data_IF_450696056350
#
_entry.id   IF_450696056350
#
_cell.length_a   1.000
_cell.length_b   1.000
_cell.length_c   1.000
_cell.angle_alpha   90.00
_cell.angle_beta   90.00
_cell.angle_gamma   90.00
#
_symmetry.space_group_name_H-M   'P 1'
#
loop_
_entity.id
_entity.type
_entity.pdbx_description
1 polymer ?
#
# COMPACT_ATOMS: atom_id res chain seq x y z
N UNK A 1 -29.19 -20.49 -32.68
CA UNK A 1 -29.99 -20.72 -33.45
C UNK A 1 -31.71 -20.43 -33.58
N UNK A 2 -32.11 -19.50 -33.21
CA UNK A 2 -33.20 -18.73 -33.51
C UNK A 2 -33.84 -18.08 -34.80
N UNK A 3 -34.91 -18.31 -35.31
CA UNK A 3 -35.22 -17.69 -36.95
C UNK A 3 -35.46 -16.30 -37.19
N UNK A 4 -34.41 -15.76 -37.72
CA UNK A 4 -34.65 -14.12 -37.73
C UNK A 4 -36.04 -14.37 -39.30
N UNK A 5 -36.81 -13.54 -38.04
CA UNK A 5 -38.17 -12.82 -39.43
C UNK A 5 -37.25 -11.90 -40.36
N UNK A 6 -37.33 -11.73 -41.31
CA UNK A 6 -37.36 -10.45 -42.63
C UNK A 6 -38.32 -9.97 -42.48
N UNK A 7 -37.93 -8.70 -42.03
CA UNK A 7 -38.34 -7.46 -41.90
C UNK A 7 -38.67 -6.61 -43.34
N UNK A 8 -39.71 -6.32 -44.10
CA UNK A 8 -39.49 -5.72 -45.36
C UNK A 8 -38.72 -4.28 -45.59
N UNK A 9 -38.23 -4.10 -46.69
CA UNK A 9 -37.94 -2.64 -47.13
C UNK A 9 -38.59 -1.73 -47.32
N UNK A 10 -38.29 -0.80 -46.38
CA UNK A 10 -39.21 0.73 -46.94
C UNK A 10 -38.98 1.74 -45.19
N UNK A 11 -38.45 2.71 -44.94
CA UNK A 11 -38.17 3.78 -44.16
C UNK A 11 -37.24 3.49 -43.14
N UNK A 12 -36.27 4.12 -43.38
CA UNK A 12 -35.05 3.82 -42.48
C UNK A 12 -35.79 4.84 -41.39
N UNK A 13 -35.95 4.32 -40.08
CA UNK A 13 -36.29 5.43 -39.09
C UNK A 13 -35.27 6.14 -38.57
N UNK A 14 -35.23 7.25 -39.15
CA UNK A 14 -33.78 8.09 -38.43
C UNK A 14 -34.38 8.49 -36.55
N UNK A 15 -33.44 8.45 -35.85
CA UNK A 15 -33.72 9.37 -34.44
C UNK A 15 -32.48 10.09 -34.38
N UNK A 16 -32.62 11.36 -33.82
CA UNK A 16 -31.87 12.17 -33.46
C UNK A 16 -31.96 12.31 -32.07
N UNK A 17 -30.81 11.76 -31.23
CA UNK A 17 -30.61 11.72 -29.87
C UNK A 17 -29.14 13.14 -29.21
N UNK A 18 -29.64 13.97 -28.30
CA UNK A 18 -28.55 14.64 -28.18
C UNK A 18 -28.48 14.55 -26.53
N UNK A 19 -26.93 14.34 -26.46
CA UNK A 19 -26.15 14.40 -25.30
C UNK A 19 -25.54 15.33 -24.77
N UNK A 20 -25.80 15.95 -23.62
CA UNK A 20 -25.07 17.00 -23.21
C UNK A 20 -24.56 18.56 -24.40
N UNK A 21 -25.53 18.29 -24.97
CA UNK A 21 -25.30 19.27 -26.14
C UNK A 21 -24.47 18.51 -27.62
N UNK A 22 -24.33 17.45 -27.73
CA UNK A 22 -24.00 16.83 -28.90
C UNK A 22 -25.14 15.92 -29.21
N UNK A 23 -24.94 16.33 -30.93
CA UNK A 23 -26.41 16.00 -31.36
C UNK A 23 -25.59 14.57 -32.23
N UNK A 24 -26.47 13.77 -32.56
CA UNK A 24 -25.91 12.31 -33.05
C UNK A 24 -27.10 11.93 -33.80
N UNK A 25 -26.78 11.63 -34.80
CA UNK A 25 -28.08 10.88 -35.36
C UNK A 25 -28.06 8.83 -35.76
N UNK A 26 -28.52 8.63 -35.19
CA UNK A 26 -28.96 6.86 -35.06
C UNK A 26 -29.99 6.14 -36.04
N UNK A 27 -29.88 4.98 -36.61
CA UNK A 27 -30.44 4.33 -37.42
C UNK A 27 -31.39 3.25 -36.45
N UNK A 28 -32.84 3.60 -36.73
CA UNK A 28 -33.58 2.11 -35.94
C UNK A 28 -33.20 1.07 -36.40
N UNK A 29 -32.92 0.45 -37.53
CA UNK A 29 -32.64 -1.14 -37.71
C UNK A 29 -31.10 -1.44 -37.09
N UNK A 30 -30.66 -0.93 -36.66
CA UNK A 30 -29.01 -0.87 -35.95
C UNK A 30 -29.43 -0.99 -34.62
N UNK A 31 -29.97 -0.41 -33.77
CA UNK A 31 -30.69 -0.36 -32.88
C UNK A 31 -31.27 -1.42 -32.30
N UNK A 32 -32.62 -1.39 -33.14
CA UNK A 32 -33.32 -2.78 -32.99
C UNK A 32 -32.52 -4.55 -32.70
N UNK A 33 -30.64 -4.08 -33.41
CA UNK A 33 -29.90 -5.36 -32.83
C UNK A 33 -30.14 -5.86 -31.52
N UNK A 34 -30.33 -4.60 -31.05
CA UNK A 34 -30.06 -5.15 -29.36
C UNK A 34 -31.40 -4.06 -28.87
N UNK A 35 -32.75 -4.91 -28.67
CA UNK A 35 -34.19 -4.25 -28.46
C UNK A 35 -34.27 -4.29 -27.00
N UNK A 36 -33.58 -5.06 -26.06
CA UNK A 36 -33.66 -4.58 -24.79
C UNK A 36 -32.70 -3.59 -24.22
N UNK A 37 -32.23 -2.44 -24.88
CA UNK A 37 -31.59 -1.83 -24.68
C UNK A 37 -32.44 -0.10 -24.74
N UNK A 38 -32.28 0.79 -23.76
CA UNK A 38 -32.88 2.22 -23.66
C UNK A 38 -32.73 2.88 -25.38
N UNK A 39 -31.71 2.99 -26.03
CA UNK A 39 -32.07 3.36 -27.14
C UNK A 39 -32.82 2.66 -28.50
N UNK A 40 -32.95 1.37 -28.31
CA UNK A 40 -34.03 0.60 -28.99
C UNK A 40 -35.46 1.07 -28.56
N UNK A 41 -35.37 1.51 -27.66
CA UNK A 41 -36.94 1.34 -26.61
C UNK A 41 -37.63 2.93 -27.76
N UNK A 42 -36.67 3.82 -27.97
CA UNK A 42 -36.98 5.58 -28.89
C UNK A 42 -37.45 4.92 -29.96
N UNK A 43 -36.99 3.61 -30.63
CA UNK A 43 -37.16 3.43 -32.28
C UNK A 43 -38.65 3.28 -31.80
N UNK A 44 -39.81 2.54 -30.80
CA UNK A 44 -41.02 2.40 -30.97
C UNK A 44 -41.93 3.53 -30.60
N UNK A 45 -40.85 5.01 -30.24
CA UNK A 45 -41.63 5.92 -29.55
C UNK A 45 -42.54 6.79 -30.50
N UNK A 46 -42.84 6.46 -31.85
CA UNK A 46 -43.85 7.81 -32.93
C UNK A 46 -44.63 6.87 -32.27
N UNK A 47 -45.27 6.02 -31.27
CA UNK A 47 -46.77 5.29 -31.39
C UNK A 47 -47.29 5.58 -29.99
N UNK A 48 -45.95 6.25 -29.07
CA UNK A 48 -46.34 6.25 -27.50
C UNK A 48 -46.86 7.55 -27.12
N UNK A 49 -47.41 7.55 -25.54
CA UNK A 49 -48.04 8.81 -25.13
C UNK A 49 -46.89 9.58 -24.36
N UNK A 50 -47.30 10.90 -24.43
CA UNK A 50 -46.57 11.64 -23.90
C UNK A 50 -45.79 11.38 -22.51
N UNK A 51 -45.94 10.62 -21.80
CA UNK A 51 -45.98 10.08 -20.24
C UNK A 51 -44.21 9.41 -20.08
N UNK A 52 -45.11 8.37 -21.44
CA UNK A 52 -43.91 7.20 -21.48
C UNK A 52 -42.85 8.19 -21.98
N UNK A 53 -42.62 8.90 -23.15
CA UNK A 53 -41.55 9.43 -23.65
C UNK A 53 -40.82 10.41 -22.72
N UNK A 54 -41.31 11.13 -21.96
CA UNK A 54 -41.06 11.83 -20.59
C UNK A 54 -39.96 10.84 -19.70
N UNK A 55 -40.51 9.70 -19.79
CA UNK A 55 -39.76 8.28 -19.02
C UNK A 55 -38.32 8.26 -19.38
N UNK A 56 -37.87 8.39 -21.05
CA UNK A 56 -37.30 7.23 -21.50
C UNK A 56 -36.14 8.19 -21.92
N UNK A 57 -36.18 9.50 -21.88
CA UNK A 57 -35.28 11.15 -22.01
C UNK A 57 -35.23 12.26 -21.14
N UNK A 58 -34.71 13.18 -21.19
CA UNK A 58 -34.93 14.00 -19.85
C UNK A 58 -35.44 15.47 -20.39
N UNK A 59 -35.65 15.54 -22.02
CA UNK A 59 -36.26 16.36 -22.84
C UNK A 59 -36.63 16.01 -24.43
N UNK A 60 -37.72 16.62 -24.90
CA UNK A 60 -38.13 15.80 -26.22
C UNK A 60 -38.50 17.09 -27.02
N UNK A 61 -37.67 17.45 -27.84
CA UNK A 61 -38.63 18.03 -28.97
C UNK A 61 -39.68 17.85 -29.89
N UNK A 62 -40.44 17.87 -29.98
CA UNK A 62 -41.35 17.54 -30.97
C UNK A 62 -41.60 18.46 -32.50
N UNK A 63 -41.10 19.56 -32.75
CA UNK A 63 -40.90 19.96 -33.80
C UNK A 63 -39.35 19.53 -34.67
N UNK A 64 -38.52 18.96 -33.79
CA UNK A 64 -37.41 18.53 -34.50
C UNK A 64 -37.59 16.88 -34.34
N UNK A 65 -38.10 16.53 -33.68
CA UNK A 65 -37.61 14.76 -33.33
C UNK A 65 -36.87 14.41 -32.59
N UNK A 66 -36.41 15.41 -31.97
CA UNK A 66 -35.10 15.60 -31.32
C UNK A 66 -34.82 15.06 -29.67
N UNK A 67 -34.39 13.95 -29.14
CA UNK A 67 -34.35 13.53 -27.66
C UNK A 67 -33.57 13.82 -27.22
N UNK A 68 -33.36 14.63 -25.92
CA UNK A 68 -32.59 15.04 -24.94
C UNK A 68 -32.09 14.53 -23.97
N UNK A 69 -30.93 14.17 -23.88
CA UNK A 69 -29.87 13.87 -22.48
C UNK A 69 -29.42 14.31 -21.75
N UNK A 70 -29.29 14.89 -20.44
CA UNK A 70 -27.98 15.53 -19.17
C UNK A 70 -26.94 14.50 -18.97
N UNK A 71 -26.24 13.88 -20.21
CA UNK A 71 -25.48 13.06 -19.68
C UNK A 71 -23.73 13.46 -20.71
N UNK A 72 -22.81 12.32 -20.10
CA UNK A 72 -21.62 13.03 -20.68
C UNK A 72 -21.33 12.12 -22.14
N UNK A 73 -21.32 12.92 -22.73
CA UNK A 73 -21.13 12.51 -24.53
C UNK A 73 -19.90 11.88 -24.53
N UNK A 74 -19.40 11.83 -24.20
CA UNK A 74 -18.00 10.74 -24.51
C UNK A 74 -18.33 9.73 -23.98
N UNK A 75 -17.88 9.46 -22.75
CA UNK A 75 -18.67 7.74 -22.01
C UNK A 75 -19.93 7.32 -23.45
N UNK A 76 -21.25 8.30 -24.14
CA UNK A 76 -21.85 7.76 -24.87
C UNK A 76 -21.42 7.19 -26.12
N UNK A 77 -20.32 7.76 -26.82
CA UNK A 77 -19.49 7.43 -27.91
C UNK A 77 -19.16 5.81 -28.10
N UNK A 78 -18.48 5.39 -26.35
CA UNK A 78 -17.95 3.91 -26.64
C UNK A 78 -19.89 3.38 -26.06
N UNK A 79 -20.98 4.00 -25.75
CA UNK A 79 -21.75 2.87 -26.06
C UNK A 79 -22.28 2.78 -27.51
N UNK A 80 -22.44 3.82 -28.03
CA UNK A 80 -22.57 3.49 -29.64
C UNK A 80 -21.98 2.54 -30.20
N UNK A 81 -20.39 1.81 -29.71
CA UNK A 81 -19.65 1.13 -29.82
C UNK A 81 -20.44 -0.01 -30.31
N UNK A 82 -21.14 -0.45 -28.95
CA UNK A 82 -22.23 -1.82 -29.08
C UNK A 82 -22.93 -1.98 -30.50
N UNK A 83 -23.23 -0.70 -30.97
CA UNK A 83 -24.27 -1.48 -32.10
C UNK A 83 -23.24 -1.27 -33.23
N UNK A 84 -22.04 -0.86 -33.04
CA UNK A 84 -21.21 -0.90 -34.66
C UNK A 84 -20.85 -2.44 -34.81
N UNK A 85 -19.90 -2.33 -33.31
CA UNK A 85 -19.17 -3.41 -33.38
C UNK A 85 -19.38 -4.87 -32.88
N UNK A 86 -20.57 -4.83 -32.24
CA UNK A 86 -21.37 -5.82 -30.89
C UNK A 86 -20.28 -5.68 -29.56
N UNK A 87 -19.62 -4.83 -29.35
CA UNK A 87 -18.72 -4.92 -27.51
C UNK A 87 -17.98 -3.45 -27.32
N UNK A 88 -17.95 -3.29 -26.47
CA UNK A 88 -18.30 -2.02 -25.73
C UNK A 88 -16.23 -1.58 -25.09
N UNK A 89 -15.94 -0.83 -25.64
CA UNK A 89 -13.94 -0.49 -24.93
C UNK A 89 -14.38 0.83 -23.76
N UNK A 90 -14.24 0.90 -22.94
CA UNK A 90 -13.93 2.22 -22.12
C UNK A 90 -12.70 2.83 -22.72
N UNK A 91 -13.26 4.15 -22.59
CA UNK A 91 -11.97 5.08 -23.21
C UNK A 91 -11.30 5.37 -21.81
N UNK A 92 -10.33 5.54 -22.33
CA UNK A 92 -8.76 5.85 -21.31
C UNK A 92 -9.21 7.32 -20.97
N UNK A 93 -9.35 7.21 -19.85
CA UNK A 93 -9.72 8.57 -18.82
C UNK A 93 -11.32 9.11 -18.47
N UNK A 94 -11.89 8.36 -18.82
CA UNK A 94 -13.48 8.08 -18.21
C UNK A 94 -13.12 6.70 -16.79
N UNK A 95 -13.74 7.31 -15.81
CA UNK A 95 -13.83 6.24 -14.40
C UNK A 95 -14.70 5.56 -15.08
N UNK A 96 -13.96 3.75 -14.51
CA UNK A 96 -15.26 2.45 -14.91
C UNK A 96 -16.17 2.27 -13.97
N UNK A 97 -16.09 3.04 -12.60
CA UNK A 97 -17.89 2.91 -11.82
C UNK A 97 -18.69 4.15 -12.33
N UNK A 98 -18.61 5.45 -12.79
CA UNK A 98 -19.12 5.70 -13.73
C UNK A 98 -19.27 5.11 -15.53
N UNK A 99 -18.50 4.90 -15.64
CA UNK A 99 -18.94 4.05 -17.49
C UNK A 99 -20.48 3.04 -16.65
N UNK A 100 -20.19 2.29 -15.84
CA UNK A 100 -20.93 1.47 -15.62
C UNK A 100 -22.38 1.58 -15.15
N UNK A 101 -22.49 2.94 -14.99
CA UNK A 101 -23.86 3.75 -14.88
C UNK A 101 -23.85 4.59 -15.79
N UNK A 102 -23.57 4.58 -16.72
CA UNK A 102 -23.48 4.63 -17.93
C UNK A 102 -24.69 3.43 -18.97
N UNK A 103 -23.77 2.26 -18.71
CA UNK A 103 -24.03 1.32 -19.07
C UNK A 103 -25.63 0.91 -18.38
N UNK A 104 -25.50 1.03 -17.64
CA UNK A 104 -26.94 0.88 -16.61
C UNK A 104 -27.91 1.45 -17.22
N UNK A 105 -27.63 2.62 -17.15
CA UNK A 105 -28.46 3.49 -17.68
C UNK A 105 -28.87 3.51 -18.65
N UNK A 106 -28.21 3.32 -20.17
CA UNK A 106 -28.49 2.80 -21.13
C UNK A 106 -29.16 1.38 -21.37
N UNK A 107 -29.49 0.90 -19.88
CA UNK A 107 -30.16 -0.74 -20.19
C UNK A 107 -28.82 -1.92 -21.20
N UNK A 108 -28.11 -1.90 -20.62
CA UNK A 108 -26.78 -2.21 -21.30
C UNK A 108 -26.15 -3.11 -20.51
N UNK A 109 -26.17 -4.39 -20.37
CA UNK A 109 -25.76 -5.67 -19.98
C UNK A 109 -24.01 -5.46 -19.70
N UNK A 110 -23.15 -5.68 -18.56
CA UNK A 110 -22.05 -5.73 -19.05
C UNK A 110 -20.84 -6.72 -19.19
N UNK A 111 -21.79 -7.64 -19.56
CA UNK A 111 -21.70 -8.83 -20.42
C UNK A 111 -20.73 -8.36 -22.07
N UNK A 112 -21.14 -7.12 -22.35
CA UNK A 112 -20.99 -6.90 -23.40
C UNK A 112 -19.56 -6.38 -23.81
N UNK A 113 -19.23 -5.85 -22.58
CA UNK A 113 -17.96 -5.00 -22.21
C UNK A 113 -16.63 -6.34 -22.59
N UNK A 114 -15.93 -5.70 -23.00
CA UNK A 114 -14.98 -6.56 -23.63
C UNK A 114 -13.65 -6.98 -22.63
N UNK A 115 -13.36 -8.21 -22.83
CA UNK A 115 -12.77 -8.97 -21.52
C UNK A 115 -11.47 -7.91 -20.91
N UNK A 116 -10.77 -7.42 -22.19
CA UNK A 116 -9.73 -5.88 -21.32
C UNK A 116 -10.25 -5.17 -20.61
N UNK A 117 -11.20 -4.32 -20.68
CA UNK A 117 -11.98 -3.94 -19.89
C UNK A 117 -12.92 -4.22 -18.55
N UNK A 118 -13.29 -5.55 -18.58
CA UNK A 118 -13.39 -6.56 -17.56
C UNK A 118 -12.72 -6.54 -16.30
N UNK A 119 -11.29 -6.64 -16.75
CA UNK A 119 -10.03 -6.76 -16.14
C UNK A 119 -9.97 -5.58 -15.34
N UNK A 120 -9.84 -4.32 -15.96
CA UNK A 120 -9.43 -3.08 -15.31
C UNK A 120 -10.78 -2.88 -14.84
N UNK A 121 -11.51 -2.92 -14.65
CA UNK A 121 -13.22 -2.82 -14.02
C UNK A 121 -12.86 -3.47 -12.60
N UNK A 122 -12.41 -4.66 -12.67
CA UNK A 122 -12.21 -5.26 -11.54
C UNK A 122 -11.26 -5.11 -10.53
N UNK A 123 -10.04 -5.13 -11.47
CA UNK A 123 -8.80 -4.39 -10.87
C UNK A 123 -9.15 -3.11 -9.96
N UNK A 124 -10.23 -2.31 -9.97
CA UNK A 124 -10.53 -0.82 -9.43
C UNK A 124 -11.65 -1.14 -8.79
N UNK A 125 -12.45 -2.27 -8.76
CA UNK A 125 -13.43 -2.48 -7.77
C UNK A 125 -12.42 -3.07 -6.70
N UNK A 126 -11.74 -4.48 -6.84
CA UNK A 126 -10.94 -4.58 -5.61
C UNK A 126 -10.39 -3.38 -4.73
N UNK A 127 -9.68 -3.01 -5.89
CA UNK A 127 -8.97 -1.66 -4.91
C UNK A 127 -9.70 -0.60 -3.98
N UNK A 128 -11.24 -0.91 -4.51
CA UNK A 128 -12.39 0.27 -3.62
C UNK A 128 -12.50 -0.55 -2.67
N UNK A 129 -12.82 -2.28 -2.64
CA UNK A 129 -13.40 -3.09 -1.80
C UNK A 129 -12.17 -2.91 -0.48
N UNK A 130 -10.64 -2.97 -1.15
CA UNK A 130 -10.06 -3.34 0.06
C UNK A 130 -9.89 -1.50 0.87
N UNK A 131 -9.93 -0.18 -0.01
CA UNK A 131 -10.43 0.98 0.67
C UNK A 131 -11.36 1.42 1.10
N UNK A 132 -12.23 0.51 1.39
CA UNK A 132 -13.65 0.82 1.72
C UNK A 132 -13.38 -0.28 3.07
N UNK A 133 -12.80 -0.91 2.77
CA UNK A 133 -12.88 -2.58 4.27
C UNK A 133 -11.47 -1.83 5.61
N UNK A 134 -10.41 -1.01 4.57
CA UNK A 134 -9.67 0.12 5.67
C UNK A 134 -10.09 0.70 6.35
N UNK A 135 -10.81 2.04 5.59
CA UNK A 135 -11.73 2.86 6.13
C UNK A 135 -13.07 2.20 7.28
N UNK A 136 -13.22 1.29 7.27
CA UNK A 136 -14.50 0.72 7.73
C UNK A 136 -13.75 0.22 9.02
N UNK A 137 -12.24 -0.26 8.86
CA UNK A 137 -11.71 -0.68 10.19
C UNK A 137 -11.16 0.27 11.35
N UNK A 138 -10.51 1.40 10.14
CA UNK A 138 -10.27 2.85 10.94
C UNK A 138 -11.52 3.48 11.28
N UNK A 139 -12.68 3.46 11.46
CA UNK A 139 -13.56 4.20 11.49
C UNK A 139 -14.40 2.69 12.86
N UNK A 140 -14.28 1.59 12.86
CA UNK A 140 -14.49 1.07 13.77
C UNK A 140 -13.49 1.08 14.90
N UNK A 141 -12.36 1.21 15.03
CA UNK A 141 -11.39 1.97 15.96
C UNK A 141 -11.72 2.68 16.38
N UNK A 142 -12.61 3.55 16.01
CA UNK A 142 -12.64 5.25 16.00
C UNK A 142 -13.97 5.17 17.46
N UNK A 143 -14.77 4.70 17.14
CA UNK A 143 -16.25 4.68 17.47
C UNK A 143 -16.74 4.00 18.20
N UNK A 144 -15.48 2.22 18.40
CA UNK A 144 -15.94 1.28 19.08
C UNK A 144 -17.66 1.09 19.11
N UNK A 145 -17.46 -0.62 19.66
CA UNK A 145 -18.61 -1.14 19.59
C UNK A 145 -19.51 -0.35 20.42
N UNK A 146 -20.90 0.14 20.32
CA UNK A 146 -21.72 0.44 21.60
C UNK A 146 -22.37 -0.70 22.48
N UNK A 147 -22.43 -2.02 21.87
CA UNK A 147 -23.04 -3.02 23.21
C UNK A 147 -21.35 -3.50 23.90
N UNK A 148 -20.31 -3.16 23.91
CA UNK A 148 -19.02 -3.36 24.58
C UNK A 148 -19.26 -3.03 25.80
N UNK A 149 -18.88 -4.48 26.74
CA UNK A 149 -18.89 -3.91 28.27
C UNK A 149 -17.81 -3.27 29.10
N UNK A 150 -17.95 -3.02 30.39
CA UNK A 150 -17.52 -2.01 30.75
C UNK A 150 -15.79 -2.27 30.79
N UNK A 151 -15.05 -3.83 31.01
CA UNK A 151 -14.01 -4.04 31.01
C UNK A 151 -13.57 -3.69 29.18
N UNK A 152 -13.97 -4.14 28.27
CA UNK A 152 -13.80 -3.95 26.53
C UNK A 152 -13.71 -2.13 26.37
N UNK A 153 -14.66 -1.62 26.93
CA UNK A 153 -14.61 0.44 27.10
C UNK A 153 -12.85 0.48 27.15
N UNK A 154 -12.70 0.21 28.74
CA UNK A 154 -11.40 0.43 29.23
C UNK A 154 -10.00 -0.18 28.12
N UNK A 155 -10.38 -1.28 28.04
CA UNK A 155 -9.55 -2.13 26.61
C UNK A 155 -9.53 -0.81 25.70
N UNK A 156 -10.49 -0.45 25.12
CA UNK A 156 -10.62 0.20 24.01
C UNK A 156 -9.81 1.78 24.06
N UNK A 157 -9.84 2.42 25.27
CA UNK A 157 -9.78 3.38 25.69
C UNK A 157 -7.87 3.52 25.89
N UNK A 158 -7.70 2.28 26.56
CA UNK A 158 -6.31 2.05 26.48
C UNK A 158 -5.26 1.46 25.34
N UNK A 159 -6.48 1.23 24.16
CA UNK A 159 -5.49 1.04 23.08
C UNK A 159 -5.22 2.00 22.55
N UNK A 160 -6.08 3.22 22.52
CA UNK A 160 -5.87 4.10 21.81
C UNK A 160 -5.27 4.81 22.29
N UNK A 161 -4.69 5.13 23.21
CA UNK A 161 -3.52 5.70 24.38
C UNK A 161 -2.32 5.59 23.72
N UNK A 162 -2.45 3.54 24.01
CA UNK A 162 -1.05 3.52 23.65
C UNK A 162 -0.98 3.27 21.95
N UNK A 163 -1.34 2.78 21.09
CA UNK A 163 -1.51 2.95 19.54
C UNK A 163 -1.62 4.13 19.01
N UNK A 164 -2.76 5.27 19.14
CA UNK A 164 -2.86 6.39 18.62
C UNK A 164 -2.00 7.47 18.87
N UNK A 165 -1.32 7.85 18.82
CA UNK A 165 -0.64 9.49 19.36
C UNK A 165 -1.78 10.60 18.79
N UNK A 166 -1.71 10.66 17.82
CA UNK A 166 -3.12 11.88 17.83
C UNK A 166 -4.12 11.49 18.64
N UNK A 167 -4.86 10.63 19.18
CA UNK A 167 -6.18 10.97 19.76
C UNK A 167 -6.82 11.28 20.87
N UNK A 168 -5.17 11.71 21.77
CA UNK A 168 -5.28 12.60 22.76
C UNK A 168 -4.03 13.49 23.61
N UNK A 169 -4.58 14.16 24.26
CA UNK A 169 -2.82 14.96 24.78
C UNK A 169 -1.86 14.28 25.62
N UNK A 170 -2.44 13.08 26.62
CA UNK A 170 -1.66 12.18 26.97
C UNK A 170 -1.59 10.81 26.16
N UNK A 171 -1.94 10.47 25.38
CA UNK A 171 -1.28 9.65 24.53
C UNK A 171 0.09 10.15 23.56
N UNK A 172 -0.13 11.62 23.37
CA UNK A 172 1.09 12.08 22.79
C UNK A 172 2.18 12.34 23.31
N UNK A 173 2.11 12.80 24.53
CA UNK A 173 3.07 12.71 25.72
C UNK A 173 3.74 11.39 26.13
N UNK A 174 2.56 9.85 26.20
CA UNK A 174 3.20 8.69 26.19
C UNK A 174 4.40 8.24 24.93
N UNK A 175 3.80 9.24 23.91
CA UNK A 175 4.87 8.44 22.52
C UNK A 175 6.11 9.60 22.16
N UNK A 176 5.91 10.94 22.65
CA UNK A 176 7.22 11.41 22.84
C UNK A 176 7.85 10.72 23.80
N UNK A 177 7.38 10.30 25.15
CA UNK A 177 8.29 9.57 26.22
C UNK A 177 8.74 8.55 25.76
N UNK A 178 8.26 7.90 25.45
CA UNK A 178 8.91 6.40 24.52
C UNK A 178 9.92 6.88 23.64
N UNK A 179 9.57 7.64 22.67
CA UNK A 179 10.51 8.01 21.85
C UNK A 179 11.84 8.73 22.69
N UNK A 180 11.91 9.72 23.35
CA UNK A 180 12.83 9.83 24.30
C UNK A 180 13.76 8.22 25.00
N UNK A 181 12.98 7.68 25.37
CA UNK A 181 13.38 6.55 26.00
C UNK A 181 14.64 5.76 25.06
N UNK A 182 14.02 5.49 23.95
CA UNK A 182 14.82 5.13 23.11
C UNK A 182 15.76 5.15 22.35
N UNK A 183 15.47 6.68 22.17
CA UNK A 183 17.04 7.36 22.27
C UNK A 183 17.92 7.20 23.27
N UNK A 184 17.67 7.63 24.78
CA UNK A 184 18.41 7.38 25.68
C UNK A 184 18.85 6.25 25.75
N UNK A 185 18.16 4.97 25.55
CA UNK A 185 18.68 3.35 25.11
C UNK A 185 19.71 3.39 24.06
N UNK A 186 19.72 3.89 22.82
CA UNK A 186 20.15 4.28 21.43
C UNK A 186 21.75 4.61 21.92
N UNK A 187 21.43 5.83 22.52
CA UNK A 187 23.11 6.45 23.03
C UNK A 187 23.59 6.10 24.19
N UNK A 188 22.97 5.09 25.26
CA UNK A 188 23.64 4.39 26.77
C UNK A 188 24.46 2.70 25.62
N UNK A 189 23.20 2.45 24.61
CA UNK A 189 23.98 1.42 23.78
C UNK A 189 25.52 1.55 23.47
N UNK A 190 25.65 2.91 22.56
CA UNK A 190 26.57 3.54 22.24
C UNK A 190 27.94 3.80 22.55
N UNK A 191 27.20 4.41 23.87
CA UNK A 191 28.22 4.58 24.83
C UNK A 191 29.11 3.28 25.79
N UNK A 192 28.20 2.50 25.69
CA UNK A 192 28.53 1.15 26.61
C UNK A 192 29.56 0.38 25.27
N UNK A 193 29.84 0.90 24.14
CA UNK A 193 31.13 0.18 23.18
C UNK A 193 31.92 0.63 23.51
N UNK A 194 32.43 1.75 24.07
CA UNK A 194 33.19 2.15 23.88
C UNK A 194 34.04 2.14 25.43
N UNK A 195 35.49 1.20 24.91
CA UNK A 195 36.67 0.88 26.00
C UNK A 195 36.74 1.99 26.82
N UNK A 196 37.09 3.35 26.60
CA UNK A 196 37.51 3.86 27.28
C UNK A 196 36.85 4.41 28.87
N UNK A 197 35.19 4.28 28.76
CA UNK A 197 34.30 3.99 29.51
C UNK A 197 33.98 2.46 30.07
N UNK A 198 34.40 1.44 30.24
CA UNK A 198 34.34 0.36 30.38
C UNK A 198 35.05 0.42 31.89
N UNK A 199 34.30 -0.13 32.60
CA UNK A 199 35.37 -0.33 34.27
C UNK A 199 35.91 -1.72 34.38
N UNK A 200 37.08 -1.50 34.99
CA UNK A 200 37.61 -3.05 35.19
C UNK A 200 37.24 -3.47 36.44
N UNK A 201 36.44 -4.94 35.94
CA UNK A 201 35.41 -5.57 37.58
C UNK A 201 36.91 -5.72 38.40
N UNK A 202 36.73 -6.61 39.71
CA UNK A 202 37.51 -7.17 40.67
C UNK A 202 38.30 -8.35 39.94
N UNK A 203 37.95 -8.83 38.81
CA UNK A 203 38.85 -10.17 38.36
C UNK A 203 39.91 -9.08 37.09
N UNK A 204 40.10 -8.03 36.91
CA UNK A 204 40.66 -7.27 35.86
C UNK A 204 39.52 -7.24 34.40
N UNK A 205 38.63 -7.67 34.06
CA UNK A 205 38.03 -7.91 33.07
C UNK A 205 37.55 -6.77 32.81
N UNK A 206 37.58 -5.94 31.20
CA UNK A 206 36.46 -4.60 31.31
C UNK A 206 35.02 -5.26 31.19
N UNK A 207 34.56 -4.60 31.90
CA UNK A 207 32.80 -4.57 32.31
C UNK A 207 32.25 -3.39 31.30
N UNK A 208 30.98 -3.44 31.34
CA UNK A 208 29.82 -1.97 31.31
C UNK A 208 29.98 -1.73 32.65
N UNK A 209 29.58 0.09 32.21
CA UNK A 209 29.65 0.60 33.64
C UNK A 209 28.50 0.68 34.20
N UNK A 210 28.77 0.24 35.61
CA UNK A 210 27.12 0.45 36.56
C UNK A 210 25.87 1.12 36.51
N UNK A 211 26.75 2.43 35.67
CA UNK A 211 25.56 3.43 35.39
C UNK A 211 25.02 3.71 34.61
N UNK A 212 25.64 3.05 33.79
CA UNK A 212 25.29 2.75 32.07
C UNK A 212 24.40 1.54 32.19
N UNK A 213 24.63 0.46 33.02
CA UNK A 213 23.53 -0.51 33.27
C UNK A 213 22.11 -0.35 34.13
N UNK A 214 22.26 0.52 34.82
CA UNK A 214 21.40 1.15 35.81
C UNK A 214 20.39 1.95 34.77
N UNK A 215 20.51 3.12 33.47
CA UNK A 215 20.05 3.67 32.86
C UNK A 215 19.33 2.41 31.89
N UNK A 216 20.05 1.29 31.24
CA UNK A 216 19.65 0.50 30.30
C UNK A 216 18.65 -0.38 30.64
N UNK A 217 18.73 -0.64 32.21
CA UNK A 217 17.70 -1.76 32.86
C UNK A 217 16.33 -0.72 33.37
N UNK A 218 16.13 0.36 33.41
CA UNK A 218 15.32 1.50 33.66
C UNK A 218 14.66 1.10 32.20
N UNK A 219 15.67 1.93 31.17
CA UNK A 219 14.63 1.69 29.53
C UNK A 219 13.95 0.64 29.22
N UNK A 220 14.62 -0.61 29.94
CA UNK A 220 13.69 -1.92 29.37
C UNK A 220 12.67 -2.46 30.28
N UNK A 221 12.78 -1.64 31.21
CA UNK A 221 11.57 -1.47 32.36
C UNK A 221 10.14 -0.98 31.77
N UNK A 222 10.76 0.81 31.46
CA UNK A 222 9.88 1.32 30.54
C UNK A 222 9.44 0.32 29.12
N UNK A 223 10.23 -0.22 28.24
CA UNK A 223 9.37 -1.15 27.16
C UNK A 223 8.71 -2.59 27.67
N UNK A 224 9.33 -3.06 28.73
CA UNK A 224 8.46 -3.89 29.02
C UNK A 224 6.66 -3.39 29.27
N UNK A 225 6.86 -2.37 30.35
CA UNK A 225 5.62 -2.04 30.76
C UNK A 225 4.81 -1.42 29.53
N UNK A 226 5.06 -0.77 28.70
CA UNK A 226 5.20 -0.38 27.06
C UNK A 226 4.60 -1.45 26.67
N UNK A 227 5.12 -2.52 26.37
CA UNK A 227 4.71 -3.95 25.45
C UNK A 227 3.35 -4.66 26.46
N UNK A 228 3.65 -4.93 27.78
CA UNK A 228 2.45 -5.84 28.61
C UNK A 228 1.34 -5.01 28.43
N UNK A 229 1.49 -3.52 28.61
CA UNK A 229 0.28 -2.46 28.38
C UNK A 229 -0.57 -2.55 26.92
N UNK A 230 0.17 -2.84 25.54
CA UNK A 230 -0.17 -3.25 24.52
C UNK A 230 -0.74 -4.59 24.43
N UNK A 231 -0.09 -5.35 24.69
CA UNK A 231 -0.66 -7.01 24.69
C UNK A 231 -1.45 -6.71 25.13
N UNK A 232 -1.96 -6.31 26.85
CA UNK A 232 -3.39 -6.77 27.80
C UNK A 232 -4.57 -5.43 26.64
N UNK A 233 -4.20 -4.49 26.44
CA UNK A 233 -5.44 -3.23 25.69
C UNK A 233 -5.14 -4.09 23.85
N UNK A 234 -4.59 -5.47 23.77
CA UNK A 234 -5.43 -6.21 22.15
C UNK A 234 -6.16 -6.45 22.28
N UNK A 235 -6.92 -6.27 21.06
CA UNK A 235 -8.35 -7.26 20.73
C UNK A 235 -8.10 -9.06 20.99
N UNK A 236 -7.05 -8.92 19.68
CA UNK A 236 -6.31 -10.40 19.82
C UNK A 236 -4.94 -10.46 19.98
N UNK A 237 -4.91 -11.18 21.08
CA UNK A 237 -3.32 -11.28 21.39
C UNK A 237 -2.52 -12.18 20.49
N UNK A 238 -2.93 -13.23 19.70
CA UNK A 238 -1.76 -14.09 18.35
C UNK A 238 -1.70 -13.26 17.32
N UNK A 239 -2.97 -12.37 17.14
CA UNK A 239 -2.66 -11.49 15.85
C UNK A 239 -1.92 -10.18 16.17
N UNK A 240 -1.55 -10.11 17.98
CA UNK A 240 -0.99 -8.61 18.04
C UNK A 240 0.74 -9.64 18.20
N UNK A 241 1.13 -10.77 19.02
CA UNK A 241 2.27 -10.78 18.99
C UNK A 241 2.81 -11.49 17.48
N UNK A 242 2.12 -11.80 16.78
CA UNK A 242 2.85 -11.97 15.09
C UNK A 242 2.84 -10.71 14.36
N UNK A 243 2.16 -9.84 14.68
CA UNK A 243 2.13 -8.03 13.89
C UNK A 243 4.25 -7.69 14.29
N UNK A 244 4.08 -7.66 12.78
CA UNK A 244 6.26 -7.17 12.85
C UNK A 244 6.39 -6.09 13.68
N UNK A 245 6.03 -5.18 14.16
CA UNK A 245 6.40 -4.33 14.55
C UNK A 245 6.35 -4.34 16.45
N UNK A 246 5.01 -5.82 16.76
CA UNK A 246 5.02 -6.27 18.44
C UNK A 246 6.63 -7.11 18.51
N UNK A 247 6.88 -7.71 17.09
CA UNK A 247 7.93 -8.63 17.37
C UNK A 247 9.22 -7.58 17.60
N UNK A 248 9.58 -6.82 16.66
CA UNK A 248 10.51 -5.65 17.34
C UNK A 248 10.50 -5.28 18.45
N UNK A 249 9.19 -4.89 19.01
CA UNK A 249 8.94 -4.54 20.34
C UNK A 249 9.60 -5.74 21.70
N UNK A 250 9.14 -6.73 21.03
CA UNK A 250 9.40 -8.34 21.74
C UNK A 250 11.27 -8.35 21.98
N UNK A 251 11.70 -8.50 20.74
CA UNK A 251 13.11 -8.67 20.55
C UNK A 251 14.11 -7.41 20.99
N UNK A 252 13.44 -6.34 21.27
CA UNK A 252 13.85 -4.88 21.99
C UNK A 252 14.05 -5.16 23.49
N UNK A 253 13.10 -6.63 24.06
CA UNK A 253 13.62 -6.08 25.59
C UNK A 253 14.03 -8.24 25.96
N UNK A 254 13.84 -9.03 24.84
CA UNK A 254 13.94 -10.47 25.04
C UNK A 254 15.70 -10.30 25.53
N UNK A 255 16.83 -9.74 25.08
CA UNK A 255 18.14 -9.90 25.41
C UNK A 255 18.08 -10.18 27.19
N UNK A 256 18.13 -8.89 27.55
CA UNK A 256 17.89 -8.06 28.92
C UNK A 256 17.06 -10.06 29.92
N UNK A 257 15.79 -10.34 29.96
CA UNK A 257 15.15 -11.64 30.06
C UNK A 257 15.83 -12.74 29.88
N UNK A 258 16.69 -12.62 28.65
CA UNK A 258 17.39 -14.28 28.60
C UNK A 258 18.36 -14.30 29.80
N UNK A 259 19.38 -13.34 29.55
CA UNK A 259 20.09 -13.28 30.24
C UNK A 259 20.28 -13.64 31.95
N UNK A 260 19.36 -12.78 32.09
CA UNK A 260 18.73 -12.46 33.62
C UNK A 260 18.07 -14.07 34.16
N UNK A 261 17.56 -14.83 33.52
CA UNK A 261 16.98 -16.49 33.19
C UNK A 261 18.12 -17.22 33.03
N UNK A 262 18.90 -16.95 31.91
CA UNK A 262 20.20 -17.97 32.04
C UNK A 262 21.21 -17.47 33.70
N UNK A 263 21.61 -16.20 34.11
CA UNK A 263 21.83 -16.15 35.19
C UNK A 263 21.48 -16.48 36.40
N UNK A 264 20.14 -16.62 36.72
CA UNK A 264 19.30 -17.21 37.77
C UNK A 264 19.61 -19.16 37.41
N UNK A 265 18.90 -19.60 36.46
CA UNK A 265 18.67 -21.06 36.28
C UNK A 265 20.79 -21.16 36.47
N UNK A 266 21.02 -20.47 35.72
CA UNK A 266 22.51 -21.31 35.66
C UNK A 266 23.47 -21.48 36.90
N UNK A 267 22.94 -21.43 37.88
CA UNK A 267 23.91 -22.02 39.56
C UNK A 267 24.12 -23.44 39.52
N UNK A 268 23.73 -24.44 38.19
CA UNK A 268 24.27 -25.68 38.50
C UNK A 268 24.52 -25.93 36.84
N UNK A 269 25.78 -26.29 36.54
CA UNK A 269 26.07 -26.95 35.58
C UNK A 269 25.91 -26.75 33.87
N UNK A 270 26.31 -25.76 33.13
CA UNK A 270 26.41 -25.81 31.73
C UNK A 270 27.60 -25.36 31.47
N UNK A 271 28.84 -25.47 30.78
CA UNK A 271 29.20 -25.15 30.31
C UNK A 271 29.63 -23.42 30.26
N UNK A 272 30.32 -22.68 30.73
CA UNK A 272 30.10 -21.62 30.61
C UNK A 272 31.05 -20.79 29.35
N UNK A 273 31.35 -21.94 28.84
CA UNK A 273 32.41 -20.97 27.21
C UNK A 273 30.91 -20.92 26.52
N UNK A 274 29.96 -22.25 26.27
CA UNK A 274 28.67 -22.10 25.29
C UNK A 274 27.69 -20.52 25.72
N UNK A 275 27.94 -20.50 27.27
CA UNK A 275 26.92 -18.87 27.94
C UNK A 275 27.42 -17.72 27.41
N UNK A 276 28.62 -17.75 27.48
CA UNK A 276 29.47 -16.51 27.50
C UNK A 276 29.72 -15.98 26.10
N UNK A 277 29.28 -17.13 24.90
CA UNK A 277 29.00 -16.71 23.44
C UNK A 277 27.73 -16.68 23.19
N UNK A 278 26.84 -17.13 23.83
CA UNK A 278 25.25 -16.72 23.79
C UNK A 278 24.81 -15.59 24.52
N UNK A 279 25.29 -14.82 25.38
CA UNK A 279 25.27 -13.51 25.81
C UNK A 279 26.06 -12.91 25.12
N UNK A 280 26.91 -13.02 24.31
CA UNK A 280 27.52 -12.05 23.57
C UNK A 280 26.44 -11.75 22.42
N UNK A 281 25.86 -12.83 21.65
CA UNK A 281 24.85 -12.80 20.53
C UNK A 281 23.97 -12.23 21.20
N UNK A 282 23.34 -12.38 22.55
CA UNK A 282 22.12 -11.55 23.11
C UNK A 282 22.90 -10.30 23.06
N UNK A 283 24.04 -9.97 23.02
CA UNK A 283 24.10 -8.50 23.27
C UNK A 283 24.10 -7.52 21.50
N UNK A 284 24.42 -8.24 21.00
CA UNK A 284 24.07 -7.65 19.87
C UNK A 284 22.30 -7.37 18.70
N UNK A 285 21.35 -8.19 19.78
CA UNK A 285 20.25 -8.27 19.64
C UNK A 285 19.79 -7.15 20.24
N UNK A 286 20.44 -6.25 21.16
CA UNK A 286 20.02 -4.86 21.96
C UNK A 286 19.81 -4.03 20.53
N UNK A 287 20.36 -4.00 19.73
CA UNK A 287 20.88 -2.95 17.83
C UNK A 287 19.01 -3.21 17.79
N UNK A 288 18.01 -4.10 18.05
CA UNK A 288 16.91 -4.43 17.36
C UNK A 288 15.96 -3.06 18.18
N UNK A 289 16.22 -2.55 19.07
CA UNK A 289 16.01 -1.59 19.49
C UNK A 289 15.45 -0.19 18.93
N UNK A 290 16.92 0.00 18.23
CA UNK A 290 16.57 1.41 17.29
C UNK A 290 15.80 0.94 16.44
N UNK A 291 14.68 -0.02 15.72
CA UNK A 291 14.11 -0.36 14.67
C UNK A 291 12.49 0.13 15.65
N UNK A 292 12.32 0.31 16.54
CA UNK A 292 11.23 0.88 17.77
C UNK A 292 10.65 1.87 17.38
N UNK A 293 12.02 2.77 16.70
CA UNK A 293 11.76 4.03 15.64
C UNK A 293 10.84 3.80 15.05
N UNK A 294 10.79 2.60 14.25
CA UNK A 294 10.08 2.89 12.76
C UNK A 294 8.15 2.53 13.28
N UNK A 295 8.06 2.55 14.61
CA UNK A 295 6.38 2.66 15.46
C UNK A 295 6.41 4.03 14.93
N UNK A 296 7.46 5.04 15.69
CA UNK A 296 7.21 6.31 15.68
C UNK A 296 7.32 7.43 13.90
N UNK A 297 7.56 6.75 13.22
CA UNK A 297 7.85 7.47 11.86
C UNK A 297 6.85 6.89 10.56
N UNK A 298 6.20 7.41 10.26
CA UNK A 298 5.48 7.24 8.95
C UNK A 298 5.87 6.59 8.05
N UNK A 299 7.22 7.39 7.31
CA UNK A 299 8.16 7.30 6.87
C UNK A 299 8.89 6.13 6.85
N UNK A 300 9.00 5.28 7.64
CA UNK A 300 9.55 4.00 7.91
C UNK A 300 8.51 2.91 7.69
N UNK A 301 7.50 3.03 7.97
CA UNK A 301 6.35 2.44 8.17
C UNK A 301 5.56 2.20 6.33
N UNK A 302 5.48 3.37 5.90
CA UNK A 302 5.58 3.28 4.49
C UNK A 302 6.59 2.84 3.55
N UNK A 303 7.90 2.84 4.08
CA UNK A 303 9.21 2.26 3.35
C UNK A 303 9.10 0.41 3.55
N UNK A 304 8.73 0.32 4.91
CA UNK A 304 8.65 -1.51 5.65
C UNK A 304 7.55 -1.99 4.37
N UNK A 305 6.51 -1.05 4.47
CA UNK A 305 5.06 -1.66 3.59
C UNK A 305 5.90 -1.78 2.01
N UNK A 306 5.85 -0.79 1.21
CA UNK A 306 6.63 -0.50 0.17
C UNK A 306 7.41 -1.45 -0.44
N UNK A 307 8.73 -2.23 0.33
CA UNK A 307 9.72 -3.14 0.48
C UNK A 307 9.28 -4.51 0.60
N UNK A 308 7.98 -4.72 1.59
CA UNK A 308 6.97 -6.01 1.61
C UNK A 308 6.43 -6.02 -0.01
N UNK A 309 6.09 -5.42 -0.56
CA UNK A 309 5.50 -5.13 -1.84
C UNK A 309 6.37 -5.66 -3.04
N UNK A 310 7.68 -4.59 -3.12
CA UNK A 310 8.76 -4.90 -3.53
C UNK A 310 9.47 -6.31 -3.61
N UNK A 311 9.19 -7.30 -2.30
CA UNK A 311 9.81 -8.51 -2.66
C UNK A 311 10.60 -9.29 -3.49
N UNK A 312 9.71 -9.35 -4.51
CA UNK A 312 9.83 -10.34 -6.02
C UNK A 312 10.93 -9.60 -6.35
N UNK A 313 11.00 -8.15 -7.25
CA UNK A 313 11.94 -7.31 -7.43
C UNK A 313 13.34 -7.31 -6.44
N UNK A 314 13.09 -6.99 -5.33
CA UNK A 314 14.99 -7.09 -4.21
C UNK A 314 15.40 -8.60 -4.68
N UNK A 315 14.05 -9.69 -4.38
CA UNK A 315 14.80 -10.96 -4.60
C UNK A 315 15.34 -10.92 -6.18
N UNK A 316 15.03 -10.52 -7.58
CA UNK A 316 15.61 -10.37 -8.23
C UNK A 316 17.07 -9.44 -8.33
N UNK A 317 17.18 -8.51 -7.76
CA UNK A 317 18.27 -7.78 -7.67
C UNK A 317 19.40 -8.41 -6.78
N UNK A 318 18.69 -9.09 -6.16
CA UNK A 318 20.18 -9.67 -5.02
C UNK A 318 20.11 -10.93 -5.87
N UNK A 319 19.41 -11.54 -6.93
CA UNK A 319 20.01 -12.99 -7.82
C UNK A 319 21.26 -12.56 -8.63
N UNK A 320 20.39 -11.29 -9.01
CA UNK A 320 21.74 -10.92 -10.60
C UNK A 320 23.20 -10.51 -9.99
N UNK A 321 22.93 -9.71 -8.37
CA UNK A 321 24.08 -9.37 -7.83
C UNK A 321 25.11 -10.76 -7.43
N UNK A 322 24.10 -11.83 -6.46
CA UNK A 322 25.10 -13.03 -6.35
C UNK A 322 25.09 -13.46 -7.86
N UNK A 323 25.02 -13.93 -8.95
CA UNK A 323 25.31 -14.39 -9.62
C UNK A 323 26.95 -13.67 -10.42
N UNK A 324 26.61 -12.21 -10.49
CA UNK A 324 27.41 -11.38 -10.83
C UNK A 324 28.58 -11.89 -9.70
N UNK A 325 28.67 -11.59 -8.40
CA UNK A 325 29.79 -11.79 -7.49
C UNK A 325 30.64 -12.83 -8.04
N UNK A 326 29.69 -14.24 -8.16
CA UNK A 326 30.41 -15.28 -7.80
C UNK A 326 31.11 -15.25 -9.69
N UNK A 327 30.52 -14.91 -10.61
CA UNK A 327 31.19 -14.79 -11.69
C UNK A 327 32.58 -14.20 -11.47
N UNK A 328 32.36 -12.62 -11.04
CA UNK A 328 33.59 -12.08 -11.31
C UNK A 328 34.39 -12.28 -10.53
N UNK A 329 34.10 -12.48 -9.28
CA UNK A 329 35.30 -13.11 -8.50
C UNK A 329 35.69 -14.20 -8.82
N UNK A 330 35.52 -15.20 -9.48
CA UNK A 330 36.63 -16.25 -10.22
C UNK A 330 36.95 -16.11 -10.94
N UNK A 331 36.34 -15.48 -11.96
CA UNK A 331 37.37 -14.35 -12.98
C UNK A 331 38.67 -13.60 -12.57
N UNK A 332 38.42 -12.93 -11.14
CA UNK A 332 39.43 -12.40 -10.59
C UNK A 332 40.86 -13.22 -10.29
N UNK A 333 40.07 -13.98 -9.59
CA UNK A 333 40.74 -15.01 -8.93
C UNK A 333 41.90 -15.93 -10.01
N UNK A 334 40.99 -16.26 -10.40
CA UNK A 334 41.90 -17.26 -11.93
C UNK A 334 42.96 -16.29 -12.87
N UNK A 335 42.28 -15.43 -13.08
CA UNK A 335 43.40 -13.85 -13.87
C UNK A 335 44.19 -13.42 -13.03
N UNK A 336 44.02 -13.15 -11.70
CA UNK A 336 45.58 -12.64 -10.83
C UNK A 336 45.96 -13.95 -9.71
N UNK A 337 45.42 -15.56 -10.53
CA UNK A 337 47.03 -16.03 -9.41
C UNK A 337 48.19 -15.98 -10.06
N UNK A 338 48.13 -15.96 -11.41
CA UNK A 338 49.64 -15.83 -11.59
C UNK A 338 50.59 -14.59 -10.76
N UNK A 339 50.00 -13.64 -10.39
CA UNK A 339 50.73 -12.56 -9.65
C UNK A 339 51.27 -12.97 -8.07
N UNK A 340 52.49 -12.88 -8.20
CA UNK A 340 53.29 -13.26 -6.71
C UNK A 340 52.90 -12.39 -4.89
N UNK A 341 51.90 -11.09 -5.94
CA UNK A 341 51.77 -10.25 -4.72
C UNK A 341 49.72 -10.11 -4.73
N UNK A 342 49.75 -11.30 -5.40
CA UNK A 342 47.82 -10.87 -5.39
C UNK A 342 47.32 -11.00 -4.13
N UNK A 343 46.35 -10.20 -4.13
CA UNK A 343 45.30 -10.31 -2.79
C UNK A 343 44.49 -11.06 -3.15
N UNK A 344 44.22 -11.90 -4.07
CA UNK A 344 43.40 -13.00 -4.56
C UNK A 344 43.51 -14.16 -3.85
N UNK A 345 43.55 -14.77 -2.54
CA UNK A 345 43.78 -15.72 -2.42
C UNK A 345 43.14 -16.93 -2.19
N UNK A 346 41.69 -16.50 -2.21
CA UNK A 346 40.53 -17.64 -2.88
C UNK A 346 39.56 -17.51 -3.67
N UNK A 347 38.01 -17.80 -3.68
CA UNK A 347 37.57 -17.18 -4.48
C UNK A 347 36.20 -16.87 -3.62
N UNK A 348 36.39 -17.25 -1.78
CA UNK A 348 35.43 -16.23 -1.36
C UNK A 348 35.53 -15.22 -0.87
N UNK A 349 37.08 -15.57 -0.87
CA UNK A 349 37.60 -14.00 -0.45
C UNK A 349 37.41 -13.02 -1.47
N UNK A 350 37.67 -13.40 -2.77
CA UNK A 350 37.18 -12.46 -4.01
C UNK A 350 36.17 -12.29 -3.96
N UNK A 351 35.11 -12.66 -3.34
CA UNK A 351 33.44 -12.06 -3.06
C UNK A 351 33.50 -10.86 -2.30
N UNK A 352 34.53 -10.06 -1.06
CA UNK A 352 34.57 -9.14 -0.65
C UNK A 352 34.55 -8.22 -1.95
N UNK A 353 36.19 -8.55 -2.83
CA UNK A 353 36.15 -7.88 -3.76
C UNK A 353 35.25 -7.61 -4.88
N UNK A 354 34.48 -8.37 -5.42
CA UNK A 354 33.23 -8.43 -6.22
C UNK A 354 31.83 -7.36 -5.78
N UNK A 355 31.56 -7.93 -4.62
CA UNK A 355 30.77 -6.87 -3.81
C UNK A 355 30.96 -5.55 -4.18
N UNK A 356 32.17 -4.98 -3.49
CA UNK A 356 32.27 -3.31 -3.27
C UNK A 356 32.97 -3.13 -4.74
N UNK A 357 32.91 -3.63 -5.72
CA UNK A 357 33.49 -3.17 -6.84
C UNK A 357 31.93 -2.87 -7.44
N UNK A 358 31.14 -3.95 -8.18
CA UNK A 358 30.13 -4.12 -8.44
C UNK A 358 29.18 -2.78 -7.47
N UNK A 359 29.03 -2.79 -6.41
CA UNK A 359 28.56 -1.19 -5.51
C UNK A 359 28.88 -0.23 -5.64
N UNK A 360 30.52 -0.61 -6.49
CA UNK A 360 30.95 1.29 -6.56
C UNK A 360 31.58 1.57 -5.27
N UNK A 361 31.65 0.72 -4.71
CA UNK A 361 32.36 1.20 -3.51
C UNK A 361 33.69 1.64 -3.52
N UNK A 362 34.34 0.23 -3.58
CA UNK A 362 35.80 0.52 -4.01
C UNK A 362 36.64 0.94 -2.70
N UNK A 363 36.58 0.26 -1.61
CA UNK A 363 37.75 0.80 -0.51
C UNK A 363 39.57 0.71 -0.94
N UNK A 364 39.45 -0.08 -1.95
CA UNK A 364 41.22 0.03 -2.86
C UNK A 364 41.90 -0.79 -1.65
N UNK A 365 41.62 -1.93 -1.00
CA UNK A 365 42.13 -2.98 -0.22
C UNK A 365 42.38 -3.91 -0.66
N UNK A 366 41.59 -4.18 -1.72
CA UNK A 366 41.83 -5.79 -2.78
C UNK A 366 41.50 -4.81 -4.08
N UNK A 367 42.61 -5.23 -5.12
CA UNK A 367 42.93 -4.76 -6.31
C UNK A 367 43.37 -5.88 -6.91
N UNK A 368 43.48 -5.65 -8.50
CA UNK A 368 43.88 -6.55 -9.27
C UNK A 368 45.07 -5.89 -9.90
N UNK A 369 46.25 -6.47 -10.11
CA UNK A 369 47.77 -6.13 -10.54
C UNK A 369 48.18 -6.32 -12.16
N UNK A 370 47.25 -7.67 -12.40
CA UNK A 370 47.49 -7.87 -13.55
C UNK A 370 46.72 -7.09 -14.59
N UNK A 371 46.95 -6.97 -16.12
CA UNK A 371 46.21 -6.25 -17.48
C UNK A 371 44.88 -7.21 -17.07
N UNK A 372 44.47 -8.69 -17.44
CA UNK A 372 43.23 -8.99 -17.22
C UNK A 372 42.38 -9.19 -16.18
N UNK A 373 43.13 -9.24 -14.88
CA UNK A 373 42.25 -8.90 -13.89
C UNK A 373 42.04 -7.21 -13.61
N UNK A 374 42.49 -6.12 -14.69
CA UNK A 374 42.15 -4.80 -14.54
C UNK A 374 40.74 -4.49 -15.68
N UNK A 375 41.25 -5.68 -16.66
CA UNK A 375 39.76 -5.60 -17.66
C UNK A 375 39.05 -6.38 -17.06
N UNK A 376 39.00 -7.57 -15.96
CA UNK A 376 37.95 -7.54 -15.28
C UNK A 376 37.25 -7.02 -13.96
N UNK A 377 38.01 -5.98 -13.69
CA UNK A 377 37.21 -4.79 -13.18
C UNK A 377 36.44 -4.00 -13.62
N UNK A 378 36.82 -3.99 -14.68
CA UNK A 378 36.36 -2.39 -15.62
C UNK A 378 34.88 -2.49 -16.32
N UNK A 379 34.72 -4.79 -16.41
CA UNK A 379 34.07 -5.10 -16.83
C UNK A 379 32.81 -5.13 -16.06
N UNK A 380 32.99 -5.72 -14.40
CA UNK A 380 32.56 -5.67 -12.89
C UNK A 380 31.95 -5.01 -12.52
N UNK A 381 32.50 -3.75 -12.63
CA UNK A 381 31.82 -2.69 -12.32
C UNK A 381 31.19 -2.11 -13.50
N UNK A 382 30.90 -2.39 -14.91
CA UNK A 382 30.16 -1.93 -15.55
C UNK A 382 28.95 -2.72 -15.41
N UNK A 383 28.72 -4.07 -15.38
CA UNK A 383 27.79 -4.94 -15.51
C UNK A 383 27.27 -4.97 -14.00
N UNK A 384 27.94 -4.54 -12.71
CA UNK A 384 27.43 -4.01 -11.33
C UNK A 384 26.35 -2.71 -11.45
N UNK A 385 26.67 -1.73 -12.23
CA UNK A 385 26.04 -0.94 -11.88
C UNK A 385 24.75 -1.12 -13.06
N UNK A 386 24.71 -1.71 -14.07
CA UNK A 386 23.94 -2.10 -14.71
C UNK A 386 22.40 -2.95 -14.43
N UNK A 387 23.45 -4.50 -13.16
CA UNK A 387 22.45 -5.09 -12.38
C UNK A 387 21.64 -4.31 -11.28
N UNK A 388 22.12 -3.25 -10.83
CA UNK A 388 21.46 -2.69 -9.85
C UNK A 388 20.44 -1.34 -10.57
N UNK A 389 21.08 -0.73 -11.85
CA UNK A 389 19.79 0.25 -12.33
C UNK A 389 18.83 -0.48 -12.94
N UNK A 390 18.45 -1.44 -13.31
CA UNK A 390 17.53 -2.35 -13.87
C UNK A 390 15.98 -2.88 -12.69
N UNK A 391 16.26 -3.35 -11.64
CA UNK A 391 15.46 -3.41 -10.51
C UNK A 391 15.11 -2.28 -9.67
N UNK A 392 16.06 -1.38 -9.92
CA UNK A 392 15.46 0.25 -9.17
C UNK A 392 14.48 0.88 -9.37
N UNK A 393 14.36 0.65 -10.93
CA UNK A 393 13.52 1.24 -11.43
C UNK A 393 11.91 1.22 -11.66
N UNK A 394 11.54 -0.31 -11.45
CA UNK A 394 10.27 -0.82 -11.17
C UNK A 394 10.05 -0.83 -9.66
N UNK A 395 10.90 -0.72 -8.67
CA UNK A 395 10.87 -0.77 -7.31
C UNK A 395 10.45 0.56 -7.26
N UNK A 396 10.91 1.86 -7.28
CA UNK A 396 10.49 3.32 -7.22
C UNK A 396 9.01 3.43 -8.18
N UNK A 397 9.00 2.88 -8.92
CA UNK A 397 7.67 2.49 -9.64
C UNK A 397 6.31 2.44 -8.64
N UNK A 398 6.91 1.18 -8.36
CA UNK A 398 5.64 0.37 -7.28
C UNK A 398 6.16 1.06 -6.17
N UNK A 399 7.15 1.51 -5.48
CA UNK A 399 6.95 2.06 -4.38
C UNK A 399 6.15 4.32 -4.59
N UNK A 400 6.28 4.53 -5.88
CA UNK A 400 5.25 5.60 -6.13
C UNK A 400 4.15 5.28 -6.08
N UNK A 401 3.58 4.08 -6.93
CA UNK A 401 2.55 3.41 -6.58
C UNK A 401 1.44 3.53 -5.17
N UNK A 402 2.52 2.33 -5.00
CA UNK A 402 2.23 2.50 -3.47
C UNK A 402 2.09 3.55 -2.47
N UNK A 403 2.42 4.74 -2.13
CA UNK A 403 2.79 6.05 -2.16
C UNK A 403 1.55 6.43 -2.32
N UNK A 404 0.99 6.76 -3.50
CA UNK A 404 -0.13 7.89 -4.01
C UNK A 404 -1.54 6.88 -3.54
N UNK A 405 -1.49 5.72 -3.69
CA UNK A 405 -2.59 5.16 -3.24
C UNK A 405 -2.49 5.14 -1.34
N UNK A 406 -1.73 5.08 -0.53
CA UNK A 406 -1.65 5.38 0.64
C UNK A 406 -2.09 6.86 0.57
N UNK A 407 -1.50 7.50 0.18
CA UNK A 407 -2.58 9.20 0.22
C UNK A 407 -4.10 9.13 0.04
N UNK A 408 -4.12 9.00 -1.07
CA UNK A 408 -5.51 8.51 -1.50
C UNK A 408 -6.66 7.61 0.10
N UNK A 409 -5.76 6.93 0.21
CA UNK A 409 -6.77 6.18 1.37
C UNK A 409 -6.55 7.76 2.47
N UNK A 410 -6.10 8.03 2.85
CA UNK A 410 -6.06 8.85 4.15
C UNK A 410 -6.91 10.43 3.71
N UNK A 411 -6.94 10.24 2.59
CA UNK A 411 -7.58 11.68 1.88
C UNK A 411 -8.86 10.72 2.08
N UNK A 412 -9.41 9.81 1.69
CA UNK A 412 -10.96 9.20 1.34
C UNK A 412 -11.28 9.10 3.22
N UNK A 413 -10.47 8.23 4.11
CA UNK A 413 -10.62 8.15 5.52
C UNK A 413 -10.92 9.69 6.24
N UNK A 414 -10.32 11.13 5.86
CA UNK A 414 -10.57 11.92 6.42
C UNK A 414 -12.33 12.84 5.93
N UNK A 415 -12.14 12.41 4.83
CA UNK A 415 -13.46 13.05 3.82
C UNK A 415 -14.98 12.09 5.03
N UNK A 416 -14.77 10.54 4.51
CA UNK A 416 -15.79 10.08 5.31
C UNK A 416 -16.09 10.34 7.02
N UNK A 417 -14.95 10.51 7.70
CA UNK A 417 -14.85 11.39 9.19
C UNK A 417 -15.72 13.07 8.75
N UNK A 418 -15.14 13.49 8.02
CA UNK A 418 -15.92 15.17 7.90
C UNK A 418 -17.36 14.74 7.54
N UNK A 419 -18.06 13.95 6.46
CA UNK A 419 -18.58 13.71 6.22
C UNK A 419 -20.09 13.50 7.75
N UNK A 420 -19.38 12.42 8.06
CA UNK A 420 -19.80 11.73 9.24
C UNK A 420 -20.27 13.01 10.55
N UNK A 421 -18.96 13.89 10.53
CA UNK A 421 -19.49 14.81 11.44
C UNK A 421 -20.41 16.02 11.10
N UNK A 422 -20.35 16.29 9.92
CA UNK A 422 -21.40 16.98 9.38
C UNK A 422 -23.05 15.95 9.37
N UNK A 423 -23.18 14.44 9.48
CA UNK A 423 -24.54 14.20 9.84
C UNK A 423 -24.73 14.40 10.73
N UNK A 424 -23.99 14.29 11.93
CA UNK A 424 -24.02 13.87 13.38
C UNK A 424 -24.78 15.36 13.33
N UNK A 425 -24.09 16.55 13.64
CA UNK A 425 -24.60 18.17 13.38
C UNK A 425 -25.73 18.39 12.83
N UNK A 426 -26.39 17.83 11.94
CA UNK A 426 -27.81 18.00 11.39
C UNK A 426 -28.04 17.09 11.90
N UNK A 427 -28.18 15.83 12.94
CA UNK A 427 -29.23 15.36 13.20
C UNK A 427 -29.22 16.25 14.61
N UNK A 428 -28.73 16.99 15.47
CA UNK A 428 -28.35 17.51 16.64
C UNK A 428 -29.36 18.78 16.36
N UNK A 429 -29.29 19.66 15.33
CA UNK A 429 -29.95 20.66 14.35
C UNK A 429 -31.72 19.99 14.49
N UNK A 430 -31.94 18.82 14.50
CA UNK A 430 -33.13 18.35 14.05
C UNK A 430 -33.74 18.03 15.64
N UNK A 431 -34.37 18.51 16.51
CA UNK A 431 -35.15 18.18 17.56
C UNK A 431 -36.31 17.29 16.98
N UNK A 432 -36.75 16.41 16.66
CA UNK A 432 -37.90 15.49 16.48
C UNK A 432 -38.12 14.40 14.99
N UNK A 433 -37.44 13.92 14.88
CA UNK A 433 -37.79 12.42 14.34
C UNK A 433 -36.80 11.46 14.31
N UNK A 434 -37.47 9.88 14.80
CA UNK A 434 -37.48 8.87 15.91
C UNK A 434 -35.87 7.98 15.52
N UNK A 435 -35.52 7.49 16.18
CA UNK A 435 -34.01 7.06 16.10
C UNK A 435 -34.85 5.40 16.17
N UNK A 436 -35.07 5.08 14.75
CA UNK A 436 -35.06 3.79 14.37
C UNK A 436 -35.31 3.32 13.34
N UNK A 437 -34.74 3.89 12.36
CA UNK A 437 -34.13 3.08 10.91
C UNK A 437 -33.03 3.89 10.42
N UNK A 438 -31.76 3.86 10.60
CA UNK A 438 -30.94 4.52 10.18
C UNK A 438 -29.43 3.51 9.50
N UNK A 439 -29.64 2.25 9.53
CA UNK A 439 -28.35 1.21 9.36
C UNK A 439 -28.98 0.74 7.79
N UNK A 440 -30.23 0.74 7.21
CA UNK A 440 -30.22 0.14 6.34
C UNK A 440 -30.39 1.05 4.98
N UNK A 441 -30.50 2.46 4.99
CA UNK A 441 -30.23 3.21 3.87
C UNK A 441 -28.74 3.77 3.53
N UNK A 442 -28.01 3.13 4.34
CA UNK A 442 -26.56 3.70 4.36
C UNK A 442 -25.63 3.21 2.88
N UNK A 443 -25.98 2.25 2.31
CA UNK A 443 -25.48 1.70 1.42
C UNK A 443 -25.91 2.15 -0.01
N UNK A 444 -26.82 2.24 -0.22
CA UNK A 444 -27.09 2.84 -1.88
C UNK A 444 -26.53 4.42 -1.93
N UNK A 445 -26.46 5.13 -1.26
CA UNK A 445 -25.25 6.59 -1.28
C UNK A 445 -24.15 6.57 -1.26
N UNK A 446 -23.47 5.61 -0.69
CA UNK A 446 -22.09 5.81 -0.38
C UNK A 446 -21.32 5.79 -1.94
N UNK A 447 -22.01 4.89 -2.52
CA UNK A 447 -21.68 4.33 -4.16
C UNK A 447 -21.85 5.69 -4.70
N UNK A 448 -22.92 7.18 -4.61
CA UNK A 448 -22.99 8.00 -5.55
C UNK A 448 -21.56 9.33 -5.01
N UNK A 449 -21.26 9.17 -3.65
CA UNK A 449 -20.32 10.10 -3.41
C UNK A 449 -19.01 9.61 -3.20
N UNK A 450 -18.49 8.54 -3.08
CA UNK A 450 -17.41 7.95 -3.80
C UNK A 450 -16.85 8.78 -5.01
N UNK A 451 -17.95 8.64 -6.05
CA UNK A 451 -17.95 9.27 -7.56
C UNK A 451 -17.58 10.21 -7.67
N UNK A 452 -18.11 11.29 -7.23
CA UNK A 452 -17.83 12.42 -7.19
C UNK A 452 -16.50 13.12 -6.78
N UNK A 453 -16.02 12.36 -6.27
CA UNK A 453 -14.63 12.78 -5.63
C UNK A 453 -13.67 12.02 -6.62
N UNK A 454 -13.84 10.86 -6.84
CA UNK A 454 -12.96 10.39 -7.70
C UNK A 454 -12.70 10.93 -8.89
N UNK A 455 -14.59 11.26 -9.71
CA UNK A 455 -14.24 12.61 -10.86
C UNK A 455 -13.62 13.52 -10.69
N UNK A 456 -13.81 14.29 -9.75
CA UNK A 456 -12.67 15.76 -9.18
C UNK A 456 -11.29 15.55 -9.74
N UNK A 457 -10.73 14.30 -8.85
CA UNK A 457 -9.28 13.77 -9.05
C UNK A 457 -8.50 13.09 -10.34
N UNK A 458 -9.61 12.15 -10.86
CA UNK A 458 -9.21 12.09 -12.38
C UNK A 458 -8.78 12.93 -13.49
N UNK A 459 -9.53 14.22 -12.91
CA UNK A 459 -9.11 15.30 -13.94
C UNK A 459 -7.66 15.91 -13.66
N UNK A 460 -7.34 15.58 -12.48
CA UNK A 460 -5.84 16.23 -11.99
C UNK A 460 -5.16 14.90 -12.35
N UNK A 461 -5.38 13.91 -12.22
CA UNK A 461 -4.17 12.97 -12.06
C UNK A 461 -3.21 13.06 -13.75
N UNK A 462 -4.62 12.93 -14.48
CA UNK A 462 -4.78 12.79 -16.16
C UNK A 462 -3.76 13.97 -16.64
N UNK A 463 -4.18 15.68 -15.72
CA UNK A 463 -3.04 16.45 -16.47
C UNK A 463 -1.35 16.20 -15.87
N UNK A 464 -1.01 15.36 -15.28
CA UNK A 464 0.61 15.13 -15.56
C UNK A 464 0.95 14.08 -15.75
N UNK A 465 0.22 13.32 -16.33
CA UNK A 465 1.15 12.24 -17.12
C UNK A 465 0.47 12.15 -18.65
N UNK A 466 0.40 13.83 -19.08
CA UNK A 466 0.37 13.64 -20.85
C UNK A 466 1.25 14.78 -20.88
N UNK A 467 2.13 14.64 -20.22
CA UNK A 467 3.65 15.59 -20.37
C UNK A 467 5.34 14.52 -20.80
N UNK A 468 4.70 13.33 -21.61
CA UNK A 468 6.23 13.12 -21.56
C UNK A 468 6.00 11.88 -22.89
N UNK A 469 6.13 12.51 -24.23
CA UNK A 469 5.88 11.18 -25.60
C UNK A 469 7.16 10.48 -25.52
N UNK A 470 6.70 9.33 -25.92
CA UNK A 470 8.17 7.91 -26.20
C UNK A 470 8.62 8.80 -27.47
N UNK A 471 9.79 8.79 -27.24
CA UNK A 471 10.76 8.72 -28.39
C UNK A 471 11.89 7.64 -27.82
#
# INVERSE_FOLDING_TARGET
MKTATALKPGEETEIVVNIGGVKQVLFGDVLNRYPDTRLAELVDCSLKSSEEISSLCDDYDPDTGEFYFDRDPEAFKCITELYLYGEIHMKRGICPICFMKEMEFWKIDSDFLDDCCKCHLKEVEDELAEIAEKVKTILVDRDGDPSAGGWQRFQMCLWRLMEKPESSLPARTIAIVSFIFILVSSVVMCIGTIPDLQVEDSEGNLTENPTLEVIETVCIGWFTIEYILRLISSPNKMKFVLAFMNIVDFMAIMPFFVVLILTSLGTGVMELANVQQAVQALRIMRIARIFKLARHSAGLQTLTSALKSSFKELGLLLMYMGVGVFLFSALGYTMEQSHPETLFTSIPQSFWWAVITMTTVGYGDVYPKTTLGRCNAALSFLCGVIAIALPIHPIINNFVLFYNKQQVLETAAQHEIELMALRSGELEAAPGAQTHACIAGVWDNHASSEQQVLKRRSESIIGVSTGRGCL
#
